data_IF_099050592372
#
_entry.id   IF_099050592372
#
_cell.length_a   1.000
_cell.length_b   1.000
_cell.length_c   1.000
_cell.angle_alpha   90.00
_cell.angle_beta   90.00
_cell.angle_gamma   90.00
#
_symmetry.space_group_name_H-M   'P 1'
#
loop_
_entity.id
_entity.type
_entity.pdbx_description
1 polymer ?
#
# COMPACT_ATOMS: atom_id res chain seq x y z
N UNK A 1 -4.32 12.26 -57.36
CA UNK A 1 -4.64 12.72 -56.62
C UNK A 1 -4.59 11.85 -55.06
N UNK A 2 -3.22 11.48 -54.17
CA UNK A 2 -2.74 10.60 -53.48
C UNK A 2 -3.11 11.45 -52.04
N UNK A 3 -4.65 10.86 -51.23
CA UNK A 3 -4.57 11.19 -49.73
C UNK A 3 -3.29 10.87 -49.05
N UNK A 4 -2.47 11.84 -48.03
CA UNK A 4 -1.35 11.26 -47.20
C UNK A 4 -2.80 11.42 -46.26
N UNK A 5 -3.05 10.44 -45.63
CA UNK A 5 -3.22 10.55 -44.09
C UNK A 5 -2.17 9.85 -43.21
N UNK A 6 -1.09 10.44 -42.89
CA UNK A 6 -0.49 10.54 -41.54
C UNK A 6 -0.59 11.09 -40.95
N UNK A 7 -2.05 10.56 -39.88
CA UNK A 7 -1.88 10.52 -38.64
C UNK A 7 -1.61 10.30 -37.56
N UNK A 8 -0.14 10.35 -37.46
CA UNK A 8 0.12 9.81 -36.31
C UNK A 8 -0.16 9.96 -34.79
N UNK A 9 -1.30 8.84 -34.38
CA UNK A 9 -1.38 8.95 -33.11
C UNK A 9 -0.44 9.08 -32.03
N UNK A 10 -0.06 10.63 -31.68
CA UNK A 10 0.25 10.53 -30.60
C UNK A 10 -0.56 10.45 -29.16
N UNK A 11 0.12 9.05 -28.96
CA UNK A 11 -0.44 8.33 -27.34
C UNK A 11 -0.08 9.39 -26.66
N UNK A 12 -1.17 10.30 -26.51
CA UNK A 12 -1.15 11.00 -24.69
C UNK A 12 -1.05 10.27 -23.72
N UNK A 13 0.24 10.45 -23.35
CA UNK A 13 0.74 9.45 -22.30
C UNK A 13 0.07 10.26 -21.10
N UNK A 14 -0.68 9.26 -20.68
CA UNK A 14 -1.80 9.76 -19.58
C UNK A 14 -0.77 10.23 -18.05
N UNK A 15 -1.00 11.38 -17.37
CA UNK A 15 -0.60 11.84 -16.44
C UNK A 15 -0.21 10.98 -15.51
N UNK A 16 0.80 10.75 -14.96
CA UNK A 16 1.56 9.98 -14.15
C UNK A 16 1.05 10.64 -12.48
N UNK A 17 0.01 9.54 -11.98
CA UNK A 17 -0.66 10.24 -10.70
C UNK A 17 0.64 9.90 -9.72
N UNK A 18 1.08 10.96 -9.04
CA UNK A 18 1.67 10.91 -7.85
C UNK A 18 1.65 10.15 -6.90
N UNK A 19 2.51 8.57 -6.59
CA UNK A 19 2.55 7.97 -5.88
C UNK A 19 2.76 8.15 -4.73
N UNK A 20 1.72 9.31 -4.08
CA UNK A 20 1.92 9.70 -2.47
C UNK A 20 1.06 8.98 -1.45
N UNK A 21 2.11 8.24 -0.05
CA UNK A 21 3.28 8.72 -0.35
C UNK A 21 3.84 7.44 -0.28
N UNK A 22 5.45 7.10 -1.05
CA UNK A 22 5.82 6.13 -1.39
C UNK A 22 5.91 4.50 -0.58
N UNK A 23 5.32 4.10 -1.11
CA UNK A 23 4.64 2.82 0.12
C UNK A 23 5.49 1.70 -0.43
N UNK A 24 7.03 1.85 -1.09
CA UNK A 24 8.17 1.39 -0.68
C UNK A 24 9.39 1.78 0.49
N UNK A 25 9.17 2.95 1.04
CA UNK A 25 9.85 3.08 1.93
C UNK A 25 9.66 2.41 3.03
N UNK A 26 8.35 2.23 3.70
CA UNK A 26 8.13 1.07 4.74
C UNK A 26 8.09 -0.17 4.67
N UNK A 27 8.48 -1.02 3.31
CA UNK A 27 8.84 -1.74 3.04
C UNK A 27 10.31 -2.30 2.89
N UNK A 28 11.37 -1.36 2.64
CA UNK A 28 12.44 -1.31 2.74
C UNK A 28 13.04 -1.10 4.41
N UNK A 29 11.98 -0.57 4.97
CA UNK A 29 12.43 -0.19 6.56
C UNK A 29 12.52 -1.34 7.31
N UNK A 30 11.13 -2.09 6.18
CA UNK A 30 10.59 -3.42 7.74
C UNK A 30 11.63 -4.34 6.93
N UNK A 31 11.95 -4.72 5.92
CA UNK A 31 13.56 -5.66 5.09
C UNK A 31 14.63 -5.33 5.97
N UNK A 32 15.01 -4.10 6.39
CA UNK A 32 16.33 -3.87 7.42
C UNK A 32 16.52 -3.97 8.81
N UNK A 33 14.86 -4.09 9.40
CA UNK A 33 14.19 -4.84 10.44
C UNK A 33 14.94 -6.55 10.84
N UNK A 34 14.45 -7.74 9.79
CA UNK A 34 14.81 -8.45 9.83
C UNK A 34 16.49 -8.34 9.92
N UNK A 35 16.91 -9.37 11.10
CA UNK A 35 17.82 -9.99 11.23
C UNK A 35 18.83 -10.54 9.98
N UNK A 36 18.26 -11.12 8.95
CA UNK A 36 18.89 -11.36 7.32
C UNK A 36 19.50 -10.69 6.56
N UNK A 37 18.70 -8.95 6.80
CA UNK A 37 19.15 -8.08 5.80
C UNK A 37 19.72 -7.12 6.61
N UNK A 38 19.81 -7.01 7.78
CA UNK A 38 20.85 -5.70 8.36
C UNK A 38 21.71 -5.15 8.06
N UNK A 39 22.83 -6.59 7.40
CA UNK A 39 23.90 -6.08 6.92
C UNK A 39 24.36 -5.84 5.18
N UNK A 40 22.41 -5.59 4.96
CA UNK A 40 22.76 -5.82 3.40
C UNK A 40 23.05 -4.28 3.13
N UNK A 41 24.05 -3.51 2.15
CA UNK A 41 24.00 -2.07 1.98
C UNK A 41 23.50 -1.99 0.95
N UNK A 42 22.90 -2.62 0.23
CA UNK A 42 21.90 -2.19 -1.41
C UNK A 42 20.51 -1.51 -1.36
N UNK A 43 20.03 -1.96 0.14
CA UNK A 43 18.87 -1.94 0.79
C UNK A 43 18.68 -0.95 1.58
N UNK A 44 19.51 -0.66 1.97
CA UNK A 44 20.27 0.68 3.15
C UNK A 44 20.18 1.90 2.00
N UNK A 45 21.25 1.58 0.85
CA UNK A 45 21.75 2.72 -0.02
C UNK A 45 19.85 3.01 -1.05
N UNK A 46 19.10 1.90 -1.32
CA UNK A 46 17.86 2.35 -1.98
C UNK A 46 16.92 3.03 -1.03
N UNK A 47 16.66 2.35 0.16
CA UNK A 47 16.01 3.35 1.61
C UNK A 47 16.83 5.11 1.39
N UNK A 48 17.81 5.42 1.61
CA UNK A 48 19.22 6.43 1.51
C UNK A 48 19.26 7.59 0.68
N UNK A 49 18.95 6.56 -0.80
CA UNK A 49 18.52 7.51 -1.77
C UNK A 49 16.91 7.67 -2.00
N UNK A 50 16.29 7.35 -1.26
CA UNK A 50 14.90 7.55 -2.12
C UNK A 50 14.41 8.53 -0.83
N UNK A 51 15.29 8.83 0.55
CA UNK A 51 15.20 10.11 1.59
C UNK A 51 15.69 11.17 1.05
N UNK A 52 16.44 10.99 -0.10
CA UNK A 52 17.53 11.95 -0.24
C UNK A 52 16.85 12.39 -1.50
N UNK A 53 16.26 11.65 -2.56
CA UNK A 53 16.55 11.70 -3.90
C UNK A 53 14.66 11.70 -4.48
N UNK A 54 13.95 12.12 -3.93
CA UNK A 54 12.44 11.43 -4.09
C UNK A 54 12.24 11.99 -4.78
N UNK A 55 11.93 11.01 -6.14
CA UNK A 55 11.61 11.11 -7.56
C UNK A 55 12.23 12.34 -8.01
N UNK A 56 13.35 12.71 -8.76
CA UNK A 56 12.96 12.98 -10.67
C UNK A 56 11.68 11.58 -11.01
N UNK A 57 10.76 12.82 -11.45
CA UNK A 57 9.55 11.90 -12.37
C UNK A 57 10.70 11.55 -13.56
N UNK A 58 10.31 10.26 -14.24
CA UNK A 58 11.06 9.88 -15.37
C UNK A 58 10.53 10.52 -16.61
N UNK A 59 10.72 11.83 -16.29
CA UNK A 59 10.09 12.90 -16.86
C UNK A 59 10.97 13.66 -17.97
N UNK A 60 11.83 12.52 -18.58
CA UNK A 60 12.67 13.06 -19.56
C UNK A 60 11.72 13.57 -21.36
N UNK A 61 10.45 13.76 -20.96
CA UNK A 61 9.83 13.97 -22.28
C UNK A 61 9.02 15.05 -22.36
N UNK A 62 9.08 16.52 -21.83
CA UNK A 62 8.55 17.45 -21.44
C UNK A 62 9.43 18.41 -20.97
N UNK A 63 10.46 18.81 -22.17
CA UNK A 63 11.22 20.45 -21.89
C UNK A 63 9.91 21.23 -22.28
N UNK A 64 8.81 21.16 -22.20
CA UNK A 64 8.77 22.62 -21.98
C UNK A 64 9.28 24.22 -20.98
N UNK A 65 9.52 25.08 -21.87
CA UNK A 65 10.72 25.65 -20.88
C UNK A 65 9.62 27.00 -20.20
N UNK A 66 8.34 26.34 -19.17
CA UNK A 66 8.06 27.70 -18.38
C UNK A 66 7.66 26.82 -17.48
N UNK A 67 8.37 25.49 -17.20
CA UNK A 67 7.63 25.21 -15.42
C UNK A 67 9.36 24.90 -14.72
N UNK A 68 9.97 26.01 -15.10
CA UNK A 68 11.64 25.81 -14.53
C UNK A 68 11.24 26.02 -13.12
N UNK A 69 11.87 25.43 -11.82
CA UNK A 69 11.82 26.08 -10.67
C UNK A 69 11.26 25.23 -10.04
N UNK A 70 10.36 23.88 -10.03
CA UNK A 70 9.80 23.47 -8.30
C UNK A 70 10.82 22.04 -9.27
N UNK A 71 12.59 22.01 -8.39
CA UNK A 71 12.93 20.87 -8.06
C UNK A 71 12.81 19.94 -7.22
N UNK A 72 11.64 18.75 -7.41
CA UNK A 72 11.51 18.24 -6.26
C UNK A 72 12.34 17.28 -5.74
N UNK A 73 12.47 18.28 -4.44
CA UNK A 73 13.69 17.20 -3.54
C UNK A 73 12.39 17.38 -2.70
N UNK A 74 12.35 15.73 -2.65
CA UNK A 74 11.78 15.77 -1.45
C UNK A 74 12.91 15.55 -0.04
N UNK A 75 13.10 16.68 0.47
CA UNK A 75 13.78 16.20 1.75
C UNK A 75 12.68 16.02 3.10
N UNK A 76 12.89 14.52 2.75
CA UNK A 76 12.21 13.70 4.03
C UNK A 76 13.25 13.77 5.45
N UNK A 77 13.08 15.24 5.97
CA UNK A 77 13.57 15.22 7.05
C UNK A 77 13.13 14.66 8.29
N UNK A 78 11.95 14.86 8.41
CA UNK A 78 11.23 14.23 10.03
C UNK A 78 11.35 12.33 9.53
N UNK A 79 11.40 12.12 8.04
CA UNK A 79 11.33 10.32 8.40
C UNK A 79 12.93 9.86 8.32
N UNK A 80 13.66 10.55 7.91
CA UNK A 80 15.17 10.24 7.81
C UNK A 80 15.80 10.78 8.72
N UNK A 81 15.48 11.46 10.19
CA UNK A 81 15.67 11.35 11.42
C UNK A 81 15.05 10.00 12.49
N UNK A 82 13.62 9.93 11.89
CA UNK A 82 13.33 8.59 12.64
C UNK A 82 13.88 7.65 12.12
N UNK A 83 14.39 7.18 10.82
CA UNK A 83 15.25 5.87 10.50
C UNK A 83 16.49 6.31 10.82
N UNK A 84 17.10 7.12 11.27
CA UNK A 84 18.31 7.01 11.57
C UNK A 84 18.72 6.32 13.46
N UNK A 85 17.35 7.24 14.09
CA UNK A 85 17.08 7.07 15.36
C UNK A 85 16.63 5.16 15.62
N UNK A 86 15.65 4.90 14.96
CA UNK A 86 15.74 3.32 14.76
C UNK A 86 16.84 2.19 14.33
N UNK A 87 17.65 2.62 13.48
CA UNK A 87 18.95 2.09 13.40
C UNK A 87 20.27 2.44 13.69
N UNK A 88 20.30 3.02 14.50
CA UNK A 88 21.22 3.95 15.58
C UNK A 88 22.68 4.11 14.19
N UNK A 89 21.63 4.74 13.08
CA UNK A 89 22.70 5.56 11.89
C UNK A 89 23.39 6.69 11.89
N UNK A 90 24.58 6.91 12.06
CA UNK A 90 25.47 8.23 12.08
C UNK A 90 24.61 9.21 11.53
N UNK A 91 23.74 10.51 11.86
CA UNK A 91 23.24 11.25 10.96
C UNK A 91 24.05 12.37 10.65
N UNK A 92 23.88 12.78 9.01
CA UNK A 92 24.74 13.59 8.79
C UNK A 92 23.70 15.06 9.01
N UNK A 93 24.54 16.07 10.20
CA UNK A 93 23.61 17.01 10.50
C UNK A 93 23.40 18.06 8.89
N UNK A 94 24.86 18.27 8.50
CA UNK A 94 25.24 19.12 7.02
C UNK A 94 23.90 18.87 6.02
N UNK A 95 23.60 17.71 5.78
CA UNK A 95 22.71 17.55 5.06
C UNK A 95 21.09 17.29 5.54
N UNK A 96 20.82 17.54 6.81
CA UNK A 96 19.91 17.73 7.75
C UNK A 96 19.16 19.36 7.54
N UNK A 97 20.37 19.99 8.11
CA UNK A 97 20.22 21.35 7.70
C UNK A 97 19.78 22.09 6.31
N UNK A 98 20.40 21.41 5.69
CA UNK A 98 20.29 21.67 3.81
C UNK A 98 18.60 21.29 3.65
N UNK A 99 18.38 20.25 3.65
CA UNK A 99 17.03 19.72 3.70
C UNK A 99 15.92 20.92 4.50
N UNK A 100 16.34 20.98 5.89
CA UNK A 100 15.12 22.00 6.50
C UNK A 100 15.40 23.62 6.06
N UNK A 101 15.98 24.08 5.77
CA UNK A 101 16.47 25.17 4.77
C UNK A 101 15.44 25.30 3.76
N UNK A 102 15.44 24.06 2.95
CA UNK A 102 14.60 23.86 1.67
C UNK A 102 13.10 23.47 1.52
N UNK A 103 13.00 22.88 3.12
CA UNK A 103 11.71 22.73 3.76
C UNK A 103 10.82 23.70 4.28
N UNK A 104 11.42 24.86 4.97
CA UNK A 104 11.11 25.96 5.37
C UNK A 104 11.01 26.87 4.20
N UNK A 105 12.15 27.46 3.41
CA UNK A 105 11.71 27.88 1.85
C UNK A 105 10.31 27.39 1.32
N UNK A 106 10.07 26.12 1.14
CA UNK A 106 8.93 25.63 0.70
C UNK A 106 7.74 26.18 0.98
N UNK A 107 7.95 25.26 2.13
CA UNK A 107 6.85 26.08 3.32
C UNK A 107 5.94 27.26 3.35
N UNK A 108 7.15 28.14 3.32
CA UNK A 108 6.52 29.62 3.67
C UNK A 108 6.31 29.72 1.90
N UNK A 109 6.59 29.41 0.87
CA UNK A 109 5.72 29.71 -0.43
C UNK A 109 4.83 29.09 -0.56
N UNK A 110 4.32 28.03 -0.07
CA UNK A 110 3.17 27.01 0.03
C UNK A 110 1.94 27.95 0.82
N UNK A 111 2.88 29.02 2.10
CA UNK A 111 1.79 29.48 2.89
C UNK A 111 1.26 31.00 2.29
N UNK A 112 2.46 31.48 1.40
CA UNK A 112 1.66 33.19 0.62
C UNK A 112 1.12 32.58 -0.19
N UNK A 113 1.51 31.47 -0.63
CA UNK A 113 -0.02 31.22 -1.86
C UNK A 113 -1.18 31.14 -1.46
N UNK A 114 -1.12 29.73 -0.09
CA UNK A 114 -2.20 29.90 0.80
C UNK A 114 -3.42 31.05 0.79
N UNK A 115 -2.64 31.82 1.31
CA UNK A 115 -2.81 33.70 2.05
C UNK A 115 -3.50 34.44 0.99
N UNK A 116 -2.69 33.89 -0.29
CA UNK A 116 -3.12 34.86 -1.41
C UNK A 116 -4.57 34.47 -2.12
N UNK A 117 -4.28 32.63 -2.01
CA UNK A 117 -5.90 32.59 -2.29
C UNK A 117 -7.06 32.31 -1.46
N UNK A 118 -6.68 32.64 0.00
CA UNK A 118 -7.80 33.14 0.34
C UNK A 118 -8.69 34.58 0.69
N UNK A 119 -7.33 35.25 0.24
CA UNK A 119 -8.07 36.57 -0.32
C UNK A 119 -8.44 37.38 -1.09
N UNK A 120 -8.09 36.62 -2.61
CA UNK A 120 -8.21 37.15 -3.58
C UNK A 120 -9.14 35.95 -4.39
N UNK A 121 -9.04 34.99 -3.84
CA UNK A 121 -9.52 33.81 -4.92
C UNK A 121 -11.02 32.92 -5.04
N UNK A 122 -11.37 32.40 -5.41
CA UNK A 122 -12.37 31.50 -5.17
C UNK A 122 -12.29 30.24 -4.22
N UNK A 123 -13.34 29.40 -3.80
CA UNK A 123 -13.38 28.32 -3.30
C UNK A 123 -12.44 27.22 -3.42
N UNK A 124 -12.76 27.39 -4.67
CA UNK A 124 -11.79 25.97 -5.64
C UNK A 124 -10.25 26.00 -5.46
N UNK A 125 -9.88 27.13 -5.41
CA UNK A 125 -8.41 27.91 -6.10
C UNK A 125 -7.74 27.43 -3.94
N UNK A 126 -8.52 28.18 -3.62
CA UNK A 126 -8.38 27.83 -1.54
C UNK A 126 -8.23 26.22 -1.29
N UNK A 127 -8.94 25.34 -1.73
CA UNK A 127 -8.99 23.77 -1.30
C UNK A 127 -7.94 23.67 -2.10
N UNK A 128 -7.71 23.88 -3.83
CA UNK A 128 -6.40 23.14 -4.11
C UNK A 128 -5.18 23.89 -3.22
N UNK A 129 -5.13 24.56 -2.81
CA UNK A 129 -3.84 25.45 -2.25
C UNK A 129 -3.48 24.64 -1.17
N UNK A 130 -4.49 24.60 -0.46
CA UNK A 130 -4.54 23.55 1.32
C UNK A 130 -3.90 22.14 0.68
N UNK A 131 -4.60 21.80 -0.56
CA UNK A 131 -4.14 20.43 -1.02
C UNK A 131 -2.76 20.03 -1.37
N UNK A 132 -2.25 20.93 -2.29
CA UNK A 132 -0.84 21.37 -2.32
C UNK A 132 0.00 21.07 -1.10
N UNK A 133 -0.36 21.72 -0.27
CA UNK A 133 0.13 21.80 1.42
C UNK A 133 0.28 20.74 1.89
N UNK A 134 -1.01 19.75 1.76
CA UNK A 134 -0.94 18.58 2.79
C UNK A 134 -0.30 17.44 2.08
N UNK A 135 0.30 17.86 0.55
CA UNK A 135 0.75 16.78 -0.44
C UNK A 135 2.04 17.17 0.05
N UNK A 136 2.57 18.00 0.12
CA UNK A 136 4.16 18.21 0.40
C UNK A 136 4.45 17.74 1.54
N UNK A 137 3.29 18.05 2.47
CA UNK A 137 4.00 17.66 4.38
C UNK A 137 3.75 15.69 3.98
N UNK A 138 3.03 15.62 3.34
CA UNK A 138 2.81 13.90 3.25
C UNK A 138 4.24 13.44 2.34
N UNK A 139 4.77 14.17 1.27
CA UNK A 139 6.31 13.80 0.42
C UNK A 139 7.33 14.03 1.65
N UNK A 140 7.52 15.56 2.58
CA UNK A 140 8.06 14.78 3.45
C UNK A 140 8.22 14.32 4.88
N UNK A 141 7.43 13.40 4.46
CA UNK A 141 7.17 12.41 5.63
C UNK A 141 6.58 12.70 6.98
N UNK A 142 5.76 13.94 7.10
CA UNK A 142 5.47 14.69 8.34
C UNK A 142 4.07 14.49 8.31
N UNK A 143 3.73 13.18 9.03
CA UNK A 143 2.85 12.61 9.31
C UNK A 143 1.57 13.87 10.14
N UNK A 144 2.32 14.35 10.91
CA UNK A 144 1.88 15.69 12.49
C UNK A 144 1.04 16.35 11.58
N UNK A 145 2.07 17.01 10.78
CA UNK A 145 1.47 18.22 10.19
C UNK A 145 0.49 18.26 8.57
N UNK A 146 0.36 16.79 8.02
CA UNK A 146 -0.13 16.22 7.16
C UNK A 146 -1.02 16.26 7.98
N UNK A 147 -1.92 15.72 8.96
CA UNK A 147 -3.27 15.25 9.76
C UNK A 147 -3.50 16.63 10.29
N UNK A 148 -3.03 17.95 10.80
CA UNK A 148 -3.20 18.76 10.91
C UNK A 148 -4.16 20.15 9.94
N UNK A 149 -2.75 19.71 9.02
CA UNK A 149 -3.55 20.52 7.72
C UNK A 149 -4.69 20.44 7.18
N UNK A 150 -4.77 18.82 6.55
CA UNK A 150 -6.30 18.65 6.17
C UNK A 150 -6.92 18.76 7.27
N UNK A 151 -7.06 18.76 8.32
CA UNK A 151 -7.92 19.37 9.85
C UNK A 151 -8.05 20.39 9.40
N UNK A 152 -7.31 21.78 9.42
CA UNK A 152 -7.43 22.97 9.46
C UNK A 152 -8.08 24.03 7.99
N UNK A 153 -8.37 23.07 6.99
CA UNK A 153 -8.16 23.85 5.63
C UNK A 153 -9.57 24.65 5.62
N UNK A 154 -9.78 25.19 6.36
CA UNK A 154 -11.08 25.52 6.50
C UNK A 154 -11.29 27.34 7.40
N UNK A 155 -10.78 27.65 7.83
CA UNK A 155 -10.34 29.06 8.58
C UNK A 155 -9.12 29.08 9.22
N UNK A 156 -9.34 30.93 9.62
CA UNK A 156 -8.26 31.31 9.73
C UNK A 156 -6.89 30.64 11.10
N UNK A 157 -5.99 30.49 11.15
CA UNK A 157 -5.04 29.77 11.83
C UNK A 157 -4.74 29.91 13.65
N UNK A 158 -5.81 30.46 13.67
CA UNK A 158 -5.85 31.50 14.92
C UNK A 158 -6.26 30.32 16.59
N UNK A 159 -6.26 29.50 16.33
CA UNK A 159 -6.58 28.46 17.40
C UNK A 159 -5.89 27.19 17.42
N UNK A 160 -4.18 26.97 17.03
CA UNK A 160 -3.07 26.09 17.31
C UNK A 160 -2.60 25.95 17.86
N UNK A 161 -2.55 26.33 19.33
CA UNK A 161 -1.91 26.22 20.76
C UNK A 161 -1.63 24.84 20.81
N UNK A 162 -0.43 24.40 20.87
CA UNK A 162 0.04 22.72 21.23
C UNK A 162 -0.66 22.05 22.13
N UNK A 163 -2.06 21.78 22.61
CA UNK A 163 -2.93 21.62 23.68
C UNK A 163 -4.18 20.98 22.59
N UNK A 164 -4.30 20.38 21.60
CA UNK A 164 -5.62 20.42 21.05
C UNK A 164 -5.45 18.71 21.05
N UNK A 165 -6.81 18.18 22.23
CA UNK A 165 -6.86 16.79 22.33
C UNK A 165 -7.50 15.83 20.97
N UNK A 166 -7.01 15.42 21.07
CA UNK A 166 -7.21 14.02 19.81
C UNK A 166 -8.73 13.95 19.46
N UNK A 167 -10.13 14.59 20.60
CA UNK A 167 -11.13 14.31 20.15
C UNK A 167 -11.72 15.37 19.57
N UNK A 168 -10.97 17.12 19.68
CA UNK A 168 -10.91 18.49 19.41
C UNK A 168 -10.68 18.35 17.93
N UNK A 169 -9.60 17.73 17.34
CA UNK A 169 -9.23 17.66 16.11
C UNK A 169 -10.12 16.61 15.30
N UNK A 170 -10.90 15.63 15.87
CA UNK A 170 -11.91 15.06 15.79
C UNK A 170 -12.99 15.85 15.05
N UNK A 171 -13.49 16.38 16.08
CA UNK A 171 -14.82 16.74 15.93
C UNK A 171 -14.57 18.25 14.22
N UNK A 172 -13.28 18.86 14.83
CA UNK A 172 -12.89 19.48 13.35
C UNK A 172 -12.96 19.13 12.32
N UNK A 173 -12.57 17.57 12.04
CA UNK A 173 -12.46 16.81 11.00
C UNK A 173 -13.96 16.43 10.15
N UNK A 174 -14.77 16.36 11.17
CA UNK A 174 -16.03 16.67 10.74
C UNK A 174 -16.82 17.63 10.16
N UNK A 175 -16.81 18.66 10.73
CA UNK A 175 -16.97 20.07 10.22
C UNK A 175 -16.64 19.97 8.70
N UNK A 176 -15.50 19.82 8.69
CA UNK A 176 -14.35 20.26 7.09
C UNK A 176 -14.62 19.54 6.08
N UNK A 177 -15.31 18.41 6.22
CA UNK A 177 -16.17 17.04 5.33
C UNK A 177 -17.28 17.61 4.99
N UNK A 178 -18.17 18.13 5.74
CA UNK A 178 -19.68 18.72 5.31
C UNK A 178 -19.48 20.29 4.50
N UNK A 179 -18.64 20.52 4.36
CA UNK A 179 -18.34 22.07 3.25
C UNK A 179 -17.69 22.02 2.08
N UNK A 180 -16.90 20.49 2.08
CA UNK A 180 -15.76 20.14 0.66
C UNK A 180 -17.44 20.47 -0.35
N UNK A 181 -17.51 20.88 -1.47
CA UNK A 181 -18.61 20.59 -2.28
C UNK A 181 -18.64 19.27 -3.12
N UNK A 182 -17.23 18.57 -3.25
CA UNK A 182 -17.25 17.10 -4.22
C UNK A 182 -17.13 15.88 -3.55
N UNK A 183 -18.47 14.95 -3.66
CA UNK A 183 -17.93 13.97 -2.93
C UNK A 183 -16.71 13.58 -3.25
N UNK A 184 -16.51 13.31 -4.75
CA UNK A 184 -15.33 12.77 -5.19
C UNK A 184 -13.75 12.96 -4.46
N UNK A 185 -13.97 14.39 -4.12
CA UNK A 185 -12.63 14.82 -3.44
C UNK A 185 -11.97 14.28 -1.80
N UNK A 186 -13.27 14.66 -1.45
CA UNK A 186 -13.61 14.07 0.22
C UNK A 186 -13.02 12.71 0.44
N UNK A 187 -13.87 11.38 -0.78
CA UNK A 187 -12.43 10.43 -0.93
C UNK A 187 -11.28 10.08 -0.99
N UNK A 188 -10.95 11.32 -2.42
CA UNK A 188 -9.54 11.07 -2.51
C UNK A 188 -8.56 11.45 -1.30
N UNK A 189 -9.65 12.36 -0.36
CA UNK A 189 -8.47 12.84 1.23
C UNK A 189 -8.76 11.71 2.22
N UNK A 190 -9.63 10.90 2.09
CA UNK A 190 -10.01 9.65 2.67
C UNK A 190 -9.13 8.51 2.63
N UNK A 191 -9.02 7.93 1.28
CA UNK A 191 -8.15 6.79 0.49
C UNK A 191 -6.63 7.62 0.51
N UNK A 192 -6.34 8.63 1.12
CA UNK A 192 -5.04 9.58 1.15
C UNK A 192 -4.84 9.07 2.90
N UNK A 193 -5.46 9.32 3.47
CA UNK A 193 -5.64 8.78 4.99
C UNK A 193 -5.36 7.80 5.13
N UNK A 194 -5.41 6.14 4.09
CA UNK A 194 -5.69 5.37 4.16
C UNK A 194 -4.37 4.72 3.90
N UNK A 195 -3.71 5.78 2.96
CA UNK A 195 -2.36 5.36 2.34
C UNK A 195 -0.85 5.65 3.52
N UNK A 196 -1.84 6.70 4.12
CA UNK A 196 -0.60 7.24 5.36
C UNK A 196 -0.71 6.44 6.67
N UNK A 197 -1.96 6.28 7.02
CA UNK A 197 -2.39 4.98 8.04
C UNK A 197 -1.61 3.79 7.84
N UNK A 198 -0.99 3.12 6.45
CA UNK A 198 -0.84 2.46 6.07
C UNK A 198 0.77 2.20 6.34
N UNK A 199 1.29 3.71 5.83
CA UNK A 199 2.71 4.32 5.67
C UNK A 199 3.23 3.86 7.21
N UNK A 200 2.45 4.41 8.30
CA UNK A 200 3.54 4.33 9.41
C UNK A 200 2.96 3.59 10.59
N UNK A 201 2.20 2.16 9.64
CA UNK A 201 1.07 1.14 10.76
C UNK A 201 0.06 1.44 11.61
N UNK A 202 -0.77 2.61 11.76
CA UNK A 202 -1.30 3.02 12.46
C UNK A 202 -2.66 2.43 11.87
N UNK A 203 -3.49 1.16 12.35
CA UNK A 203 -4.28 0.05 11.83
C UNK A 203 -5.66 0.93 12.17
N UNK A 204 -5.50 2.11 13.26
CA UNK A 204 -6.43 2.28 13.94
C UNK A 204 -7.25 3.98 12.88
N UNK A 205 -5.91 4.80 12.26
CA UNK A 205 -6.45 5.80 11.28
C UNK A 205 -6.79 5.00 10.31
N UNK A 206 -6.10 3.65 10.05
CA UNK A 206 -6.90 2.97 8.59
C UNK A 206 -8.27 2.95 8.74
N UNK A 207 -8.70 2.44 9.89
CA UNK A 207 -10.13 1.89 10.04
C UNK A 207 -10.67 2.75 9.65
N UNK A 208 -10.64 4.18 10.64
CA UNK A 208 -11.31 5.31 11.02
C UNK A 208 -12.08 5.66 9.05
N UNK A 209 -10.48 5.43 8.29
CA UNK A 209 -10.79 6.39 7.39
C UNK A 209 -11.69 5.19 6.32
N UNK A 210 -11.64 3.78 6.44
CA UNK A 210 -12.41 3.38 5.84
C UNK A 210 -13.68 3.37 5.93
N UNK A 211 -14.28 3.09 7.36
CA UNK A 211 -15.44 3.37 7.83
C UNK A 211 -16.14 4.76 7.43
N UNK A 212 -15.52 5.62 7.11
CA UNK A 212 -15.51 7.39 6.55
C UNK A 212 -15.86 7.05 5.61
N UNK A 213 -15.09 6.03 4.11
CA UNK A 213 -15.26 6.16 3.04
C UNK A 213 -16.28 5.34 2.41
N UNK A 214 -16.66 4.57 3.63
CA UNK A 214 -17.81 4.01 3.26
C UNK A 214 -19.10 4.57 3.12
N UNK A 215 -19.11 5.51 4.23
CA UNK A 215 -20.23 6.37 4.28
C UNK A 215 -20.28 7.48 2.98
N UNK A 216 -19.65 7.70 2.81
CA UNK A 216 -19.19 8.61 1.73
C UNK A 216 -19.91 7.92 0.50
N UNK A 217 -19.36 6.87 0.28
CA UNK A 217 -19.63 5.86 -1.12
C UNK A 217 -21.15 5.49 -1.50
N UNK A 218 -21.82 5.25 0.06
CA UNK A 218 -23.68 4.93 0.46
C UNK A 218 -24.70 6.08 -0.07
N UNK A 219 -23.55 7.67 0.53
CA UNK A 219 -24.16 8.70 -0.40
C UNK A 219 -24.16 9.35 -1.99
N UNK A 220 -23.37 8.08 -2.27
CA UNK A 220 -22.77 8.11 -4.09
C UNK A 220 -21.38 8.64 -4.78
N UNK A 221 -21.06 7.61 -4.37
CA UNK A 221 -19.53 7.34 -5.12
C UNK A 221 -19.55 6.77 -6.40
N UNK A 222 -18.58 7.08 -7.30
CA UNK A 222 -17.98 6.68 -8.47
C UNK A 222 -17.45 5.34 -8.11
N UNK A 223 -17.75 4.93 -9.50
CA UNK A 223 -17.63 3.01 -9.48
C UNK A 223 -15.97 2.90 -8.91
N UNK A 224 -15.32 3.97 -9.91
CA UNK A 224 -13.45 3.69 -9.43
C UNK A 224 -13.06 3.81 -8.02
N UNK A 225 -13.30 4.46 -7.32
CA UNK A 225 -13.32 5.15 -6.24
C UNK A 225 -13.64 3.97 -5.21
N UNK A 226 -15.13 3.37 -5.65
CA UNK A 226 -16.01 2.05 -4.70
C UNK A 226 -14.82 1.23 -5.04
N UNK A 227 -14.13 0.87 -6.51
CA UNK A 227 -13.39 -0.69 -6.43
C UNK A 227 -11.80 -0.25 -5.71
N UNK A 228 -11.39 0.81 -5.43
CA UNK A 228 -10.15 1.51 -4.98
C UNK A 228 -10.41 0.69 -3.62
N UNK A 229 -11.30 1.62 -3.22
CA UNK A 229 -12.00 1.46 -1.37
C UNK A 229 -12.04 -0.16 -1.27
N UNK A 230 -12.47 -0.54 -1.82
CA UNK A 230 -12.73 -2.62 -1.76
C UNK A 230 -11.21 -3.50 -1.77
N UNK A 231 -10.13 -2.58 -3.03
CA UNK A 231 -8.87 -2.94 -2.40
C UNK A 231 -8.13 -2.46 -1.18
N UNK A 232 -8.17 -1.33 -0.70
CA UNK A 232 -7.82 -0.97 0.73
C UNK A 232 -8.23 -1.50 1.91
N UNK A 233 -9.68 -1.36 1.89
CA UNK A 233 -10.46 -2.88 2.86
C UNK A 233 -9.94 -4.43 2.57
N UNK A 234 -9.81 -4.33 1.40
CA UNK A 234 -9.01 -6.45 1.59
C UNK A 234 -7.70 -5.77 2.17
N UNK A 235 -6.69 -4.93 1.93
CA UNK A 235 -5.52 -5.16 2.42
C UNK A 235 -5.34 -4.79 4.41
N UNK A 236 -6.25 -4.14 4.61
CA UNK A 236 -6.42 -4.45 6.07
C UNK A 236 -7.43 -5.22 6.35
N UNK A 237 -8.36 -5.97 6.27
CA UNK A 237 -8.87 -7.40 6.63
C UNK A 237 -7.51 -8.08 6.53
N UNK A 238 -6.82 -8.15 5.51
CA UNK A 238 -5.52 -9.52 5.75
C UNK A 238 -4.59 -8.78 6.53
N UNK A 239 -4.86 -7.95 6.94
CA UNK A 239 -3.75 -7.27 8.74
C UNK A 239 -4.15 -7.17 9.78
N UNK A 240 -5.71 -7.39 9.28
CA UNK A 240 -6.31 -8.21 10.98
C UNK A 240 -6.27 -9.41 10.59
N UNK A 241 -5.87 -10.51 9.85
CA UNK A 241 -6.34 -11.29 9.73
C UNK A 241 -7.74 -12.08 9.39
N UNK A 242 -8.54 -11.58 9.05
CA UNK A 242 -9.70 -11.98 8.44
C UNK A 242 -9.81 -11.86 6.81
N UNK A 243 -9.13 -13.34 6.72
CA UNK A 243 -8.27 -13.79 5.07
C UNK A 243 -9.55 -13.97 4.67
N UNK A 244 -10.92 -14.39 4.66
CA UNK A 244 -11.81 -14.75 4.16
C UNK A 244 -12.47 -13.43 3.48
N UNK A 245 -12.86 -12.63 3.95
CA UNK A 245 -13.45 -11.23 3.89
C UNK A 245 -12.80 -10.75 3.23
N UNK A 246 -11.21 -10.64 3.02
CA UNK A 246 -10.46 -10.04 2.25
C UNK A 246 -10.35 -10.63 0.91
N UNK A 247 -10.34 -12.20 0.90
CA UNK A 247 -10.10 -12.79 -0.36
C UNK A 247 -11.44 -12.36 -1.18
N UNK A 248 -12.74 -12.71 -0.72
CA UNK A 248 -13.58 -11.85 -1.24
C UNK A 248 -13.76 -10.78 -2.09
N UNK A 249 -13.12 -9.95 -0.78
CA UNK A 249 -13.25 -8.37 -1.85
C UNK A 249 -11.98 -8.35 -3.18
N UNK A 250 -10.57 -9.12 -2.58
CA UNK A 250 -9.83 -9.28 -3.85
C UNK A 250 -10.17 -9.47 -4.74
N UNK A 251 -11.25 -10.99 -4.60
CA UNK A 251 -11.41 -11.69 -5.66
C UNK A 251 -12.76 -10.89 -6.84
N UNK A 252 -13.35 -9.75 -5.82
CA UNK A 252 -14.66 -9.42 -6.55
C UNK A 252 -13.70 -8.24 -7.66
N UNK A 253 -12.46 -7.28 -7.27
CA UNK A 253 -11.99 -6.37 -7.57
C UNK A 253 -10.40 -7.00 -8.46
N UNK A 254 -10.42 -8.20 -8.70
CA UNK A 254 -9.44 -9.18 -9.59
C UNK A 254 -9.28 -8.38 -11.13
N UNK A 255 -10.68 -8.41 -11.93
CA UNK A 255 -10.84 -7.88 -13.09
C UNK A 255 -10.51 -6.51 -13.29
N UNK A 256 -10.94 -5.41 -11.95
CA UNK A 256 -11.13 -3.74 -12.44
C UNK A 256 -10.33 -3.00 -11.31
N UNK A 257 -8.63 -4.02 -10.80
CA UNK A 257 -7.52 -3.51 -9.89
C UNK A 257 -7.02 -2.14 -10.65
N UNK A 258 -7.03 -1.24 -10.10
CA UNK A 258 -6.50 0.16 -10.36
C UNK A 258 -6.03 0.95 -9.35
N UNK A 259 -5.96 0.04 -8.51
CA UNK A 259 -5.02 0.60 -6.76
C UNK A 259 -3.83 0.81 -7.19
N UNK A 260 -3.00 1.10 -8.37
CA UNK A 260 -1.60 1.12 -7.92
C UNK A 260 -1.03 1.49 -7.65
N UNK A 261 -1.28 2.65 -6.85
CA UNK A 261 -1.17 4.28 -5.73
C UNK A 261 -0.34 3.10 -4.27
N UNK A 262 -0.37 2.22 -4.04
CA UNK A 262 -0.75 1.28 -3.10
C UNK A 262 0.24 -0.11 -3.11
N UNK A 263 0.10 -0.45 -4.79
CA UNK A 263 1.04 -1.92 -4.36
C UNK A 263 0.85 -2.22 -5.94
N UNK A 264 1.75 -2.89 -6.71
CA UNK A 264 2.22 -3.63 -8.04
C UNK A 264 1.02 -4.73 -7.83
N UNK A 265 0.52 -4.50 -9.28
CA UNK A 265 -0.52 -5.83 -9.72
C UNK A 265 0.10 -7.29 -9.29
N UNK A 266 1.50 -6.98 -9.45
CA UNK A 266 1.85 -8.77 -8.93
C UNK A 266 1.96 -8.99 -7.21
N UNK A 267 1.77 -7.85 -6.63
CA UNK A 267 1.97 -7.72 -5.49
C UNK A 267 -0.01 -8.15 -4.60
N UNK A 268 -0.30 -7.67 -5.56
CA UNK A 268 -2.37 -7.83 -5.23
C UNK A 268 -2.44 -9.10 -6.13
N UNK A 269 -1.84 -9.62 -6.97
CA UNK A 269 -2.13 -11.03 -7.42
C UNK A 269 -1.47 -12.26 -6.42
N UNK A 270 -0.48 -11.59 -5.69
CA UNK A 270 0.39 -12.02 -4.46
C UNK A 270 -0.82 -12.28 -3.22
N UNK A 271 -1.22 -11.07 -2.75
CA UNK A 271 -2.07 -11.28 -1.52
C UNK A 271 -3.38 -12.20 -1.73
N UNK A 272 -4.03 -11.65 -2.88
CA UNK A 272 -5.09 -12.67 -3.23
C UNK A 272 -4.82 -13.72 -3.45
N UNK A 273 -3.82 -14.50 -3.93
CA UNK A 273 -3.52 -16.24 -3.45
C UNK A 273 -3.25 -16.44 -2.34
N UNK A 274 -2.63 -15.92 -1.63
CA UNK A 274 -2.64 -15.69 -0.31
C UNK A 274 -3.56 -16.22 0.84
N UNK A 275 -4.18 -14.85 0.41
CA UNK A 275 -5.05 -15.10 1.41
C UNK A 275 -6.81 -16.04 0.46
N UNK A 276 -6.92 -16.42 -0.51
CA UNK A 276 -7.94 -17.64 -0.76
C UNK A 276 -7.34 -18.66 -0.67
N UNK A 277 -6.29 -19.43 -1.00
CA UNK A 277 -5.68 -20.32 -0.83
C UNK A 277 -5.71 -21.14 0.73
N UNK A 278 -5.82 -20.44 1.66
CA UNK A 278 -6.55 -20.81 3.46
C UNK A 278 -8.01 -20.12 3.38
N UNK A 279 -8.78 -19.60 2.83
CA UNK A 279 -9.91 -19.21 3.21
C UNK A 279 -10.92 -19.95 2.30
N UNK A 280 -10.76 -20.15 0.97
CA UNK A 280 -11.63 -20.80 0.17
C UNK A 280 -11.80 -22.52 -0.14
N UNK A 281 -13.18 -22.92 -0.20
CA UNK A 281 -12.87 -24.45 -0.31
C UNK A 281 -12.11 -24.47 -1.70
N UNK A 282 -11.61 -25.79 -2.24
CA UNK A 282 -11.12 -26.21 -3.33
C UNK A 282 -11.15 -26.33 -4.72
N UNK A 283 -13.20 -26.02 -4.71
CA UNK A 283 -14.00 -25.97 -6.26
C UNK A 283 -14.20 -24.59 -6.29
N UNK A 284 -14.38 -23.86 -5.32
CA UNK A 284 -14.44 -22.46 -5.63
C UNK A 284 -13.09 -21.95 -6.02
N UNK A 285 -11.66 -22.18 -5.45
CA UNK A 285 -10.76 -22.21 -5.43
C UNK A 285 -9.96 -22.50 -6.92
N UNK A 286 -10.55 -23.60 -7.51
CA UNK A 286 -9.97 -24.31 -9.23
C UNK A 286 -10.68 -22.78 -10.07
N UNK A 287 -12.32 -22.50 -9.56
CA UNK A 287 -13.05 -21.30 -10.36
C UNK A 287 -12.66 -19.92 -10.55
N UNK A 288 -12.29 -19.75 -9.70
CA UNK A 288 -11.78 -18.55 -9.35
C UNK A 288 -10.08 -17.95 -9.37
N UNK A 289 -9.05 -18.92 -9.15
CA UNK A 289 -7.80 -19.15 -9.46
C UNK A 289 -7.20 -19.67 -10.32
N UNK A 290 -7.55 -20.68 -10.15
CA UNK A 290 -6.86 -21.66 -11.37
C UNK A 290 -7.82 -21.23 -12.96
N UNK A 291 -8.49 -21.09 -13.02
CA UNK A 291 -9.50 -21.06 -14.20
C UNK A 291 -9.19 -19.25 -14.64
N UNK A 292 -9.11 -18.46 -13.68
CA UNK A 292 -8.70 -17.15 -14.20
C UNK A 292 -7.74 -16.51 -15.13
N UNK A 293 -7.88 -16.09 -16.29
CA UNK A 293 -7.19 -15.70 -17.03
C UNK A 293 -5.79 -14.57 -16.70
N UNK A 294 -6.54 -13.59 -15.51
CA UNK A 294 -5.86 -12.27 -14.94
C UNK A 294 -4.57 -13.29 -13.89
N UNK A 295 -4.95 -14.60 -13.28
CA UNK A 295 -4.02 -14.75 -12.41
C UNK A 295 -2.82 -15.83 -13.47
N UNK A 296 -3.42 -16.34 -14.50
CA UNK A 296 -2.84 -16.64 -15.33
C UNK A 296 -1.30 -16.40 -15.71
N UNK A 297 -1.55 -15.02 -16.46
CA UNK A 297 -0.95 -14.11 -16.96
C UNK A 297 0.34 -13.59 -16.27
N UNK A 298 0.09 -13.81 -14.74
CA UNK A 298 1.37 -13.49 -13.83
C UNK A 298 1.91 -14.56 -12.84
N UNK A 299 0.78 -15.76 -12.81
CA UNK A 299 1.61 -17.20 -11.61
C UNK A 299 2.79 -17.12 -12.32
N UNK A 300 3.68 -17.21 -13.54
CA UNK A 300 4.63 -17.60 -13.91
C UNK A 300 5.90 -16.64 -13.01
N UNK A 301 5.63 -15.63 -13.39
CA UNK A 301 6.38 -14.49 -12.17
C UNK A 301 6.82 -14.95 -10.70
N UNK A 302 5.19 -15.23 -10.40
CA UNK A 302 5.59 -15.73 -8.96
C UNK A 302 5.73 -16.77 -8.01
N UNK A 303 6.62 -17.36 -9.60
CA UNK A 303 7.63 -18.49 -9.06
C UNK A 303 7.03 -19.81 -8.16
N UNK A 304 7.65 -19.75 -6.79
CA UNK A 304 6.42 -21.02 -6.12
C UNK A 304 5.36 -21.01 -5.37
N UNK A 305 4.38 -20.05 -6.13
CA UNK A 305 3.36 -19.78 -5.63
C UNK A 305 2.14 -20.38 -6.75
N UNK A 306 3.02 -20.79 -8.12
CA UNK A 306 1.70 -21.75 -9.26
C UNK A 306 2.09 -22.87 -8.92
N UNK A 307 3.08 -23.29 -8.29
CA UNK A 307 3.45 -24.90 -7.62
C UNK A 307 2.84 -25.04 -6.38
N UNK A 308 2.52 -24.00 -5.57
CA UNK A 308 1.72 -24.30 -4.43
C UNK A 308 0.25 -24.36 -4.92
N UNK A 309 0.06 -23.92 -5.89
CA UNK A 309 -1.75 -23.95 -5.81
C UNK A 309 -2.09 -24.86 -6.49
N UNK A 310 -1.61 -25.16 -7.22
CA UNK A 310 -1.13 -26.43 -8.33
C UNK A 310 -1.01 -27.71 -7.69
N UNK A 311 -0.34 -27.67 -7.22
CA UNK A 311 0.56 -29.14 -6.16
C UNK A 311 -0.68 -29.23 -5.04
N UNK A 312 -1.38 -28.50 -4.28
CA UNK A 312 -2.55 -28.33 -2.97
C UNK A 312 -3.80 -29.00 -4.29
N UNK A 313 -4.31 -28.26 -5.11
CA UNK A 313 -5.17 -28.65 -5.91
C UNK A 313 -5.14 -30.10 -6.43
N UNK A 314 -4.28 -30.40 -7.05
CA UNK A 314 -3.95 -32.00 -7.33
C UNK A 314 -3.70 -32.64 -6.38
N UNK A 315 -3.56 -32.75 -5.10
CA UNK A 315 -3.36 -33.38 -3.91
C UNK A 315 -1.71 -33.69 -3.89
N UNK A 316 -1.23 -33.32 -5.04
CA UNK A 316 0.97 -33.85 -4.92
C UNK A 316 1.38 -32.59 -3.49
N UNK A 317 1.06 -33.58 -2.62
CA UNK A 317 1.26 -33.34 -1.42
C UNK A 317 2.93 -32.84 -1.10
N UNK A 318 4.21 -34.15 -1.66
CA UNK A 318 5.35 -33.33 -1.60
C UNK A 318 5.67 -32.06 -2.16
N UNK A 319 5.64 -31.88 -3.09
CA UNK A 319 5.59 -30.76 -4.30
C UNK A 319 4.99 -29.80 -3.06
N UNK A 320 3.86 -29.72 -2.64
CA UNK A 320 3.42 -28.90 -1.90
C UNK A 320 3.61 -28.43 -0.33
N UNK A 321 4.19 -28.98 -0.12
CA UNK A 321 5.11 -29.08 1.35
C UNK A 321 6.66 -28.05 0.95
N UNK A 322 7.18 -28.69 -0.51
CA UNK A 322 8.53 -27.72 -0.57
C UNK A 322 8.16 -26.35 -1.31
N UNK A 323 6.85 -26.16 -1.72
CA UNK A 323 6.36 -25.03 -2.46
C UNK A 323 6.06 -24.24 -1.20
N UNK A 324 5.50 -24.74 -0.46
CA UNK A 324 4.74 -23.75 1.05
C UNK A 324 5.76 -23.23 1.75
N UNK A 325 7.18 -23.88 1.98
CA UNK A 325 8.46 -23.98 2.69
C UNK A 325 9.18 -22.54 2.07
N UNK A 326 9.06 -22.62 0.61
CA UNK A 326 9.83 -21.65 -0.16
C UNK A 326 9.06 -20.19 0.01
N UNK A 327 7.33 -20.35 -0.15
CA UNK A 327 6.39 -19.34 -0.43
C UNK A 327 6.58 -18.44 1.17
N UNK A 328 6.91 -19.77 2.34
CA UNK A 328 7.05 -19.03 3.18
C UNK A 328 8.30 -18.01 3.56
N UNK A 329 9.35 -18.80 3.19
CA UNK A 329 10.95 -18.14 3.06
C UNK A 329 11.39 -17.03 2.31
N UNK A 330 10.67 -17.18 0.90
CA UNK A 330 11.36 -15.79 0.31
C UNK A 330 10.09 -15.03 -0.33
N UNK A 331 8.59 -14.98 0.11
CA UNK A 331 7.38 -13.87 0.50
C UNK A 331 7.23 -13.34 1.47
N UNK A 332 6.33 -14.51 2.05
CA UNK A 332 5.66 -14.14 3.49
C UNK A 332 6.80 -13.27 4.24
N UNK A 333 8.18 -14.11 4.43
CA UNK A 333 8.58 -13.88 5.44
C UNK A 333 9.13 -12.72 5.44
N UNK A 334 8.67 -11.61 4.29
CA UNK A 334 9.89 -10.79 3.85
C UNK A 334 8.50 -9.84 3.50
N UNK A 335 7.74 -10.29 3.52
CA UNK A 335 6.61 -9.07 3.05
C UNK A 335 6.00 -8.20 4.43
N UNK A 336 5.75 -7.04 4.53
CA UNK A 336 5.13 -6.38 5.72
C UNK A 336 4.13 -6.71 6.08
N UNK A 337 3.70 -6.95 5.34
CA UNK A 337 1.78 -7.24 5.61
C UNK A 337 1.82 -8.60 5.88
N UNK A 338 2.07 -9.59 5.76
CA UNK A 338 1.60 -10.65 6.23
C UNK A 338 2.76 -11.27 7.03
N UNK A 339 3.96 -10.82 6.83
CA UNK A 339 4.82 -11.59 7.85
C UNK A 339 4.43 -12.09 9.47
N UNK A 340 3.66 -10.68 10.08
CA UNK A 340 3.05 -11.21 11.50
C UNK A 340 2.01 -12.80 11.06
N UNK A 341 1.58 -12.65 10.48
CA UNK A 341 0.63 -14.06 9.91
C UNK A 341 1.29 -15.36 9.69
N UNK A 342 2.64 -15.10 9.13
CA UNK A 342 3.09 -16.38 8.58
C UNK A 342 3.04 -17.54 9.61
N UNK A 343 3.65 -17.63 10.50
CA UNK A 343 3.07 -19.02 11.35
C UNK A 343 1.60 -19.79 11.67
N UNK A 344 0.55 -18.82 11.54
CA UNK A 344 -0.51 -19.19 11.39
C UNK A 344 -1.24 -19.30 10.19
N UNK A 345 -0.40 -18.67 8.64
CA UNK A 345 -0.20 -18.95 7.64
C UNK A 345 -0.37 -20.43 7.28
N UNK A 346 1.17 -21.14 7.94
CA UNK A 346 1.68 -22.04 7.64
C UNK A 346 0.82 -23.26 8.33
N UNK A 347 0.45 -22.47 9.59
CA UNK A 347 -0.16 -24.02 10.33
C UNK A 347 -1.73 -24.32 9.71
N UNK A 348 -2.66 -23.42 9.05
CA UNK A 348 -3.42 -23.37 8.25
C UNK A 348 -3.70 -24.16 7.23
N UNK A 349 -2.66 -23.90 6.26
CA UNK A 349 -2.15 -24.51 5.17
C UNK A 349 -2.07 -26.42 5.77
N UNK A 350 -1.21 -26.40 6.39
CA UNK A 350 -0.99 -28.04 6.65
C UNK A 350 -2.22 -28.82 7.28
N UNK A 351 -2.90 -27.73 8.30
CA UNK A 351 -4.43 -28.13 8.77
C UNK A 351 -5.42 -28.71 7.80
N UNK A 352 -5.37 -27.42 6.57
CA UNK A 352 -5.82 -28.11 5.08
C UNK A 352 -5.63 -29.33 4.48
N UNK A 353 -4.26 -29.27 4.14
CA UNK A 353 -4.00 -30.54 3.29
C UNK A 353 -4.01 -31.60 3.96
N UNK A 354 -3.70 -31.63 5.54
CA UNK A 354 -4.20 -32.78 6.38
C UNK A 354 -5.49 -33.49 6.24
N UNK A 355 -6.65 -32.05 6.20
CA UNK A 355 -8.06 -32.22 6.13
C UNK A 355 -8.98 -33.05 4.83
N UNK A 356 -8.04 -32.09 3.44
CA UNK A 356 -8.18 -32.88 1.96
C UNK A 356 -7.73 -34.16 1.65
N UNK A 357 -5.92 -34.59 2.74
CA UNK A 357 -6.08 -36.32 2.64
C UNK A 357 -7.24 -37.14 3.25
N UNK A 358 -6.88 -36.93 4.61
CA UNK A 358 -7.96 -37.79 5.59
C UNK A 358 -9.10 -37.65 5.19
N UNK A 359 -9.72 -36.70 4.02
CA UNK A 359 -11.55 -36.88 3.70
C UNK A 359 -11.67 -37.89 3.00
N UNK A 360 -10.31 -38.78 2.10
CA UNK A 360 -10.25 -40.10 1.50
C UNK A 360 -9.96 -41.45 2.02
N UNK A 361 -9.97 -41.21 3.61
CA UNK A 361 -9.27 -42.22 4.52
C UNK A 361 -10.15 -42.41 5.60
N UNK A 362 -10.67 -43.76 5.92
CA UNK A 362 -11.17 -43.75 7.38
C UNK A 362 -10.22 -43.97 7.78
N UNK A 363 -8.71 -45.12 8.17
CA UNK A 363 -7.24 -45.06 9.10
C UNK A 363 -6.59 -44.77 8.06
N UNK A 364 -5.45 -43.85 8.50
CA UNK A 364 -4.29 -44.21 8.04
C UNK A 364 -3.02 -43.86 8.86
N UNK A 365 -2.49 -44.81 8.16
CA UNK A 365 -1.15 -44.96 8.75
C UNK A 365 -0.38 -43.66 8.94
N UNK A 366 0.62 -43.24 9.98
CA UNK A 366 1.49 -41.81 10.11
C UNK A 366 2.63 -42.15 9.07
N UNK A 367 3.21 -43.29 8.72
CA UNK A 367 4.27 -43.65 8.51
C UNK A 367 4.67 -43.05 6.61
N UNK A 368 3.06 -43.85 6.33
CA UNK A 368 2.71 -43.81 5.08
C UNK A 368 2.40 -42.40 4.65
N UNK A 369 1.79 -41.71 5.83
CA UNK A 369 1.16 -40.17 5.38
C UNK A 369 3.09 -39.51 5.33
N UNK A 370 3.53 -39.63 6.04
CA UNK A 370 4.86 -39.19 6.01
C UNK A 370 5.69 -39.07 4.93
N UNK A 371 5.46 -40.64 4.56
CA UNK A 371 6.44 -40.43 2.72
C UNK A 371 5.13 -40.01 2.08
N UNK A 372 4.32 -39.70 1.45
CA UNK A 372 3.68 -39.42 0.66
C UNK A 372 3.59 -37.62 0.77
N UNK A 373 3.85 -37.25 2.13
CA UNK A 373 4.33 -35.59 2.53
C UNK A 373 5.73 -35.16 2.23
N UNK A 374 6.47 -36.37 2.00
CA UNK A 374 7.73 -35.85 2.02
C UNK A 374 8.67 -35.24 3.11
N UNK A 375 7.54 -36.10 4.26
CA UNK A 375 7.92 -35.09 5.78
C UNK A 375 8.47 -36.13 6.67
N UNK A 376 9.06 -35.62 7.95
CA UNK A 376 9.33 -37.10 8.81
C UNK A 376 8.40 -36.89 9.74
N UNK A 377 8.19 -38.14 10.40
CA UNK A 377 6.95 -38.57 11.24
C UNK A 377 7.10 -37.36 12.14
N UNK A 378 7.73 -37.32 12.58
CA UNK A 378 7.99 -36.24 14.17
C UNK A 378 7.29 -34.51 13.53
N UNK A 379 7.40 -34.31 12.85
CA UNK A 379 6.72 -33.19 11.95
C UNK A 379 5.24 -33.14 11.84
N UNK A 380 4.75 -34.57 11.42
CA UNK A 380 3.34 -34.44 11.18
C UNK A 380 2.63 -35.28 13.01
N UNK A 381 3.16 -34.70 13.82
CA UNK A 381 2.91 -35.22 14.80
C UNK A 381 3.00 -33.93 15.62
N UNK A 382 3.52 -33.16 15.15
CA UNK A 382 3.64 -31.43 15.89
C UNK A 382 2.64 -30.63 15.49
#
# INVERSE_FOLDING_TARGET
>A
MEFDYAEEDQVVAEPVVEKLPNMDLPRWRFLLSLPQYTHTEEVKQKLMTAMKENSKPNCLLFANENISKIENFSDMTPYYEEVCNQFNWPKDNDLIQTMRKNNEATQKELEAKTEDAVKNLGSTEVRESFLKRAEFFTRIGDKVQWIILVLTSRGPPQLLTADLSQEQALSMYRQTLEQTVGLGSKLDIALTNIRIGIFYDDMELVKRSIDRAKSMIEEGGDWDRRNRLKVYEAYYLMRIRQFLSAANLFLDTLSTFTSEELFDYKTFIFYTIITTIVSLDRVTLNKRILDSPEIKSVIHELGPLGTLITAYYNGDYGSFFKAMAQVLDEHIALDIAVHRHARYWAREMRVRAYAQFLESYKTVNLSSMAQLFAVTGEFLDK
#
